data_IF_532925613201
#
_entry.id   IF_532925613201
#
_cell.length_a   1.000
_cell.length_b   1.000
_cell.length_c   1.000
_cell.angle_alpha   90.00
_cell.angle_beta   90.00
_cell.angle_gamma   90.00
#
_symmetry.space_group_name_H-M   'P 1'
#
loop_
_entity.id
_entity.type
_entity.pdbx_description
1 polymer ?
#
# COMPACT_ATOMS: atom_id res chain seq x y z
N UNK A 1 16.63 -8.48 10.60
CA UNK A 1 16.87 -7.46 10.90
C UNK A 1 15.97 -6.28 9.90
N UNK A 2 15.04 -5.47 10.86
CA UNK A 2 14.44 -4.20 9.71
C UNK A 2 15.65 -3.31 9.24
N UNK A 3 16.49 -3.57 9.86
CA UNK A 3 17.53 -2.99 9.45
C UNK A 3 18.06 -2.90 8.40
N UNK A 4 18.14 -4.19 7.73
CA UNK A 4 18.60 -4.55 6.31
C UNK A 4 17.35 -4.06 5.03
N UNK A 5 16.33 -3.94 5.59
CA UNK A 5 15.62 -3.24 4.58
C UNK A 5 15.37 -2.27 4.77
N UNK A 6 15.37 -1.40 6.07
CA UNK A 6 15.52 -0.39 5.81
C UNK A 6 16.79 0.93 4.77
N UNK A 7 17.84 -0.25 5.31
CA UNK A 7 18.83 0.16 4.03
C UNK A 7 18.75 0.33 2.64
N UNK A 8 17.77 -0.65 2.08
CA UNK A 8 18.03 -0.50 0.48
C UNK A 8 16.35 0.05 0.21
N UNK A 9 15.55 0.68 1.25
CA UNK A 9 14.53 1.98 1.23
C UNK A 9 14.86 2.82 0.89
N UNK A 10 16.03 3.23 1.74
CA UNK A 10 17.27 4.02 1.92
C UNK A 10 17.88 4.97 0.49
N UNK A 11 18.04 3.55 -0.31
CA UNK A 11 19.42 3.84 -1.67
C UNK A 11 18.16 3.83 -2.33
N UNK A 12 16.73 3.89 -2.33
CA UNK A 12 15.85 4.29 -3.82
C UNK A 12 15.02 5.03 -3.20
N UNK A 13 14.73 5.65 -2.21
CA UNK A 13 14.29 6.92 -2.21
C UNK A 13 14.88 7.88 -2.14
N UNK A 14 16.40 7.90 -2.49
CA UNK A 14 17.22 9.11 -2.68
C UNK A 14 17.64 9.24 -4.17
N UNK A 15 17.12 8.73 -5.20
CA UNK A 15 17.84 9.06 -6.57
C UNK A 15 16.31 8.98 -7.91
N UNK A 16 14.94 8.74 -7.63
CA UNK A 16 14.00 9.31 -8.04
C UNK A 16 13.53 10.53 -7.12
N UNK A 17 13.79 11.90 -7.98
CA UNK A 17 12.96 12.45 -8.91
C UNK A 17 11.15 12.63 -8.41
N UNK A 18 10.80 12.72 -6.75
CA UNK A 18 10.10 12.42 -5.44
C UNK A 18 9.12 14.08 -5.57
N UNK A 19 10.23 14.70 -6.19
CA UNK A 19 9.47 16.59 -5.95
C UNK A 19 8.25 16.64 -6.80
N UNK A 20 8.11 16.26 -8.13
CA UNK A 20 7.06 16.00 -8.86
C UNK A 20 5.40 15.95 -8.31
N UNK A 21 5.69 14.98 -7.44
CA UNK A 21 4.06 14.93 -6.69
C UNK A 21 3.33 15.33 -5.70
N UNK A 22 2.56 16.03 -5.35
CA UNK A 22 1.83 16.65 -4.31
C UNK A 22 1.81 15.73 -2.99
N UNK A 23 1.36 14.69 -2.92
CA UNK A 23 1.21 13.43 -1.92
C UNK A 23 2.24 12.48 -2.60
N UNK A 24 2.85 11.78 -1.67
CA UNK A 24 3.40 9.94 -2.17
C UNK A 24 2.85 9.30 -0.91
N UNK A 25 1.95 7.89 -1.38
CA UNK A 25 2.08 6.67 -0.36
C UNK A 25 2.44 5.79 -0.55
N UNK A 26 3.38 4.93 0.34
CA UNK A 26 3.29 3.59 0.76
C UNK A 26 2.31 2.37 0.64
N UNK A 27 2.16 1.27 -0.03
CA UNK A 27 1.52 0.58 0.01
C UNK A 27 2.11 -1.01 0.32
N UNK A 28 2.88 -1.54 -0.77
CA UNK A 28 3.86 -2.48 -0.68
C UNK A 28 3.30 -3.25 -1.69
N UNK A 29 2.79 -4.37 -1.70
CA UNK A 29 2.44 -6.01 -3.06
C UNK A 29 0.64 -5.91 -3.07
N UNK A 30 0.32 -5.76 -4.02
CA UNK A 30 0.94 -5.72 -5.32
C UNK A 30 1.46 -4.39 -6.54
N UNK A 31 1.49 -2.97 -5.56
CA UNK A 31 1.88 -1.89 -5.45
C UNK A 31 2.42 -0.94 -5.10
N UNK A 32 3.86 -1.26 -5.05
CA UNK A 32 4.91 0.00 -3.80
C UNK A 32 4.22 0.99 -3.69
N UNK A 33 3.87 2.11 -4.58
CA UNK A 33 3.17 3.24 -4.21
C UNK A 33 2.02 4.02 -4.90
N UNK A 34 1.53 5.09 -4.45
CA UNK A 34 0.51 5.89 -5.31
C UNK A 34 1.37 7.32 -5.23
N UNK A 35 1.12 7.58 -6.25
CA UNK A 35 1.79 9.13 -6.20
C UNK A 35 0.43 10.00 -6.59
N UNK A 36 0.09 11.37 -6.44
CA UNK A 36 -0.75 12.33 -6.28
C UNK A 36 -0.36 13.49 -7.32
N UNK A 37 -0.58 14.08 -7.92
CA UNK A 37 -0.22 15.15 -8.11
C UNK A 37 -1.05 16.32 -8.46
N UNK A 38 -2.08 17.17 -7.82
CA UNK A 38 -2.98 18.01 -7.98
C UNK A 38 -2.95 18.76 -9.41
N UNK A 39 -3.93 18.58 -9.96
CA UNK A 39 -4.20 19.21 -11.24
C UNK A 39 -3.75 18.53 -12.50
N UNK A 40 -3.37 17.24 -12.11
CA UNK A 40 -2.63 16.15 -12.83
C UNK A 40 -3.06 15.07 -13.25
N UNK A 41 -2.92 14.32 -12.38
CA UNK A 41 -3.04 12.73 -12.13
C UNK A 41 -2.93 12.29 -11.00
N UNK A 42 -3.32 11.19 -10.89
CA UNK A 42 -2.99 10.07 -9.85
C UNK A 42 -1.88 8.72 -10.51
N UNK A 43 -0.82 8.31 -9.94
CA UNK A 43 0.45 7.28 -10.67
C UNK A 43 0.59 5.94 -9.07
N UNK A 44 0.08 4.83 -10.12
CA UNK A 44 0.15 3.63 -9.39
C UNK A 44 2.07 2.72 -9.62
N UNK A 45 2.74 3.29 -8.90
CA UNK A 45 4.16 3.37 -8.83
C UNK A 45 4.42 1.73 -8.37
N UNK A 46 5.37 1.10 -9.35
CA UNK A 46 5.93 -0.40 -8.76
C UNK A 46 7.41 -0.23 -9.10
N UNK A 47 7.93 -0.76 -8.10
CA UNK A 47 9.59 -0.53 -8.06
C UNK A 47 10.30 -1.80 -8.40
N UNK A 48 11.25 -1.96 -9.14
CA UNK A 48 11.48 -3.12 -9.19
C UNK A 48 13.11 -2.96 -9.63
N UNK A 49 13.82 -3.38 -9.05
CA UNK A 49 15.37 -3.18 -8.96
C UNK A 49 15.90 -4.53 -10.11
N UNK A 50 16.52 -4.28 -10.88
CA UNK A 50 17.63 -4.65 -11.59
C UNK A 50 16.43 -5.49 -12.68
N UNK A 51 16.42 -7.18 -13.11
CA UNK A 51 15.86 -7.71 -14.24
C UNK A 51 14.17 -8.04 -13.62
N UNK A 52 14.05 -7.51 -12.43
CA UNK A 52 12.22 -8.09 -11.75
C UNK A 52 11.94 -7.85 -12.65
N UNK A 53 10.74 -8.87 -12.94
CA UNK A 53 9.64 -9.25 -14.54
C UNK A 53 8.19 -9.17 -13.27
N UNK A 54 7.43 -8.14 -13.44
CA UNK A 54 5.45 -8.17 -12.70
C UNK A 54 6.15 -9.59 -12.48
N UNK A 55 5.16 -9.85 -11.45
CA UNK A 55 4.32 -10.95 -10.49
C UNK A 55 2.96 -10.76 -11.41
N UNK A 56 1.81 -12.04 -11.07
CA UNK A 56 0.69 -12.36 -12.14
C UNK A 56 -0.20 -11.19 -11.31
N UNK A 57 -0.38 -11.26 -9.85
CA UNK A 57 -0.64 -9.99 -9.45
C UNK A 57 -0.49 -8.44 -10.25
N UNK A 58 0.60 -7.91 -9.81
CA UNK A 58 1.48 -6.73 -10.59
C UNK A 58 0.68 -6.55 -11.97
N UNK A 59 0.92 -7.24 -12.82
CA UNK A 59 0.65 -6.97 -14.00
C UNK A 59 -1.20 -7.55 -14.34
N UNK A 60 -2.15 -7.82 -13.34
CA UNK A 60 -3.25 -7.95 -13.73
C UNK A 60 -4.00 -6.40 -13.41
N UNK A 61 -3.32 -5.96 -12.04
CA UNK A 61 -3.29 -4.63 -11.54
C UNK A 61 -2.81 -3.60 -12.59
N UNK A 62 -2.14 -3.52 -13.22
CA UNK A 62 -1.54 -2.91 -14.41
C UNK A 62 -2.77 -3.05 -15.57
N UNK A 63 -2.84 -4.22 -15.90
CA UNK A 63 -4.01 -4.03 -17.40
C UNK A 63 -4.99 -3.38 -16.81
N UNK A 64 -5.79 -3.90 -15.54
CA UNK A 64 -6.92 -2.20 -14.90
C UNK A 64 -6.66 -1.50 -14.83
N UNK A 65 -5.36 -0.57 -14.43
CA UNK A 65 -5.59 0.56 -14.34
C UNK A 65 -5.09 1.47 -15.86
N UNK A 66 -4.33 0.45 -16.40
CA UNK A 66 -4.58 0.68 -18.48
C UNK A 66 -5.60 0.93 -19.13
N UNK A 67 -6.09 0.05 -19.11
CA UNK A 67 -7.88 -0.04 -19.47
C UNK A 67 -8.79 0.76 -18.66
N UNK A 68 -8.34 1.78 -17.72
CA UNK A 68 -9.35 2.73 -16.90
C UNK A 68 -10.29 1.80 -15.91
N UNK A 69 -9.52 1.10 -15.36
CA UNK A 69 -10.96 0.49 -14.20
C UNK A 69 -10.71 0.80 -13.28
N UNK A 70 -10.73 2.25 -12.67
CA UNK A 70 -9.85 2.72 -11.64
C UNK A 70 -11.70 3.37 -10.61
N UNK A 71 -11.72 3.32 -10.01
CA UNK A 71 -12.38 3.62 -9.26
C UNK A 71 -12.77 4.51 -7.66
N UNK A 72 -13.20 5.66 -8.00
CA UNK A 72 -13.36 6.06 -6.60
C UNK A 72 -14.32 5.77 -5.45
N UNK A 73 -14.42 4.81 -4.71
CA UNK A 73 -15.26 4.61 -3.72
C UNK A 73 -15.23 5.09 -2.74
N UNK A 74 -16.18 5.84 -1.96
CA UNK A 74 -16.48 6.00 -0.79
C UNK A 74 -17.07 5.04 0.29
N UNK A 75 -16.63 5.08 1.32
CA UNK A 75 -17.14 4.00 1.93
C UNK A 75 -17.48 4.73 3.58
N UNK A 76 -18.64 4.71 4.18
CA UNK A 76 -19.18 4.91 5.54
C UNK A 76 -18.97 3.86 6.45
N UNK A 77 -18.10 4.13 7.59
CA UNK A 77 -18.23 2.81 8.28
C UNK A 77 -19.24 3.25 9.23
N UNK A 78 -20.30 3.02 9.57
CA UNK A 78 -20.91 3.08 10.66
C UNK A 78 -20.45 1.97 12.05
N UNK A 79 -20.51 3.09 12.34
CA UNK A 79 -19.78 1.91 14.28
C UNK A 79 -20.97 0.75 14.00
N UNK A 80 -19.99 -0.23 14.25
CA UNK A 80 -21.13 -1.50 14.55
C UNK A 80 -20.52 -1.95 15.62
N UNK A 81 -21.14 -1.94 16.97
CA UNK A 81 -20.98 -2.26 18.53
C UNK A 81 -20.45 -3.44 18.40
N UNK A 82 -19.19 -3.92 17.92
CA UNK A 82 -18.33 -5.38 18.53
C UNK A 82 -18.22 -5.43 20.25
N UNK A 83 -19.64 -5.97 20.47
CA UNK A 83 -19.61 -5.97 22.06
C UNK A 83 -18.07 -7.28 22.71
N UNK A 84 -17.40 -6.50 23.40
CA UNK A 84 -16.43 -8.04 23.88
C UNK A 84 -17.09 -8.60 24.68
N UNK A 85 -16.69 -9.86 23.96
CA UNK A 85 -16.99 -11.16 25.10
C UNK A 85 -15.51 -11.29 25.86
N UNK A 86 -15.75 -10.68 27.08
CA UNK A 86 -14.25 -10.50 28.35
C UNK A 86 -14.95 -12.29 28.98
N UNK A 87 -13.52 -13.08 28.27
CA UNK A 87 -14.16 -14.28 28.81
C UNK A 87 -13.55 -14.10 30.08
N UNK A 88 -14.25 -14.09 31.16
CA UNK A 88 -13.64 -14.09 32.88
C UNK A 88 -13.81 -15.43 33.20
N UNK A 89 -12.61 -15.67 32.65
CA UNK A 89 -11.79 -17.36 33.24
C UNK A 89 -11.67 -16.64 34.95
N UNK A 90 -12.88 -17.12 35.54
CA UNK A 90 -13.29 -17.49 37.20
C UNK A 90 -12.58 -19.09 36.89
N UNK A 91 -11.24 -19.43 37.60
CA UNK A 91 -11.43 -21.10 37.95
C UNK A 91 -10.14 -20.86 39.08
N UNK A 92 -10.64 -20.29 40.31
CA UNK A 92 -9.50 -20.21 41.01
C UNK A 92 -10.10 -22.01 41.70
N UNK A 93 -9.15 -23.18 41.95
CA UNK A 93 -9.32 -24.50 42.42
C UNK A 93 -8.03 -24.78 42.73
N UNK A 94 -7.55 -25.20 44.01
CA UNK A 94 -5.95 -26.04 43.92
C UNK A 94 -5.18 -25.54 44.98
#
# INVERSE_FOLDING_TARGET
>A
SLGKRTGKLNELLATFELTQYDRLFYLGEPIDFVGVKYGEGVDFIEVKTGKASLTPAERELKDLIESKRVNYVPLSVNKIGIAEHIDTGEMGEG
#
